data_IF_255572646172
#
_entry.id   IF_255572646172
#
_cell.length_a   1.000
_cell.length_b   1.000
_cell.length_c   1.000
_cell.angle_alpha   90.00
_cell.angle_beta   90.00
_cell.angle_gamma   90.00
#
_symmetry.space_group_name_H-M   'P 1'
#
loop_
_entity.id
_entity.type
_entity.pdbx_description
1 polymer ?
#
# COMPACT_ATOMS: atom_id res chain seq x y z
N UNK A 1 -24.64 -10.46 0.49
CA UNK A 1 -23.22 -10.00 0.82
C UNK A 1 -22.82 -11.11 2.37
N UNK A 2 -21.21 -11.69 2.00
CA UNK A 2 -21.20 -12.64 3.43
C UNK A 2 -20.78 -11.42 4.54
N UNK A 3 -21.70 -11.76 5.62
CA UNK A 3 -21.40 -10.73 6.99
C UNK A 3 -19.91 -10.71 7.75
N UNK A 4 -19.68 -12.45 7.77
CA UNK A 4 -18.61 -12.69 8.15
C UNK A 4 -17.68 -13.26 7.70
N UNK A 5 -16.14 -12.98 8.02
CA UNK A 5 -14.96 -13.65 7.43
C UNK A 5 -14.17 -14.44 8.24
N UNK A 6 -13.61 -15.22 8.06
CA UNK A 6 -12.20 -15.88 9.21
C UNK A 6 -11.36 -14.70 8.85
N UNK A 7 -10.97 -13.94 8.69
CA UNK A 7 -9.47 -12.92 8.43
C UNK A 7 -10.39 -12.11 7.89
N UNK A 8 -9.51 -10.30 8.59
CA UNK A 8 -9.78 -9.20 8.00
C UNK A 8 -7.95 -8.76 7.97
N UNK A 9 -8.07 -8.41 6.71
CA UNK A 9 -6.74 -7.60 5.93
C UNK A 9 -7.02 -6.14 6.15
N UNK A 10 -6.16 -5.36 7.02
CA UNK A 10 -6.24 -4.24 6.79
C UNK A 10 -5.10 -3.54 5.97
N UNK A 11 -5.45 -2.93 4.68
CA UNK A 11 -4.25 -2.30 3.96
C UNK A 11 -4.40 -3.58 3.03
N UNK A 12 -4.39 -3.20 1.53
CA UNK A 12 -4.15 -3.52 0.42
C UNK A 12 -2.79 -3.47 -0.04
N UNK A 13 -1.62 -2.99 0.40
CA UNK A 13 -0.19 -2.77 0.02
C UNK A 13 0.57 -4.01 0.10
N UNK A 14 2.08 -4.01 -0.43
CA UNK A 14 2.46 -5.56 -0.82
C UNK A 14 1.99 -6.58 0.71
N UNK A 15 2.29 -6.30 1.60
CA UNK A 15 2.47 -7.35 3.10
C UNK A 15 0.75 -7.87 2.65
N UNK A 16 -0.32 -6.22 3.14
CA UNK A 16 -1.80 -7.15 2.98
C UNK A 16 -2.15 -7.79 1.71
N UNK A 17 -1.23 -7.73 0.55
CA UNK A 17 -2.00 -8.45 -0.50
C UNK A 17 -1.78 -9.85 -0.48
N UNK A 18 -0.42 -10.14 -0.22
CA UNK A 18 0.62 -11.53 -0.01
C UNK A 18 -0.32 -12.23 1.09
N UNK A 19 -0.60 -11.54 2.23
CA UNK A 19 -1.24 -12.23 3.35
C UNK A 19 -3.03 -12.95 3.01
N UNK A 20 -3.18 -11.89 2.17
CA UNK A 20 -4.33 -12.08 1.73
C UNK A 20 -5.01 -13.21 0.64
N UNK A 21 -3.46 -13.16 -0.08
CA UNK A 21 -3.83 -14.35 -1.23
C UNK A 21 -3.41 -15.81 0.06
N UNK A 22 -2.46 -15.82 0.40
CA UNK A 22 -1.64 -16.76 1.29
C UNK A 22 -2.70 -17.72 2.28
N UNK A 23 -3.61 -16.75 2.42
CA UNK A 23 -4.41 -17.11 3.69
C UNK A 23 -6.10 -17.49 2.59
N UNK A 24 -6.17 -17.17 1.39
CA UNK A 24 -6.93 -17.65 0.24
C UNK A 24 -6.23 -19.08 -0.43
N UNK A 25 -5.24 -18.90 -0.87
CA UNK A 25 -4.75 -20.82 -1.18
C UNK A 25 -5.13 -21.79 0.33
N UNK A 26 -5.01 -21.13 1.60
CA UNK A 26 -5.21 -21.91 2.58
C UNK A 26 -6.67 -22.13 2.83
N UNK A 27 -7.80 -21.61 2.16
CA UNK A 27 -9.37 -21.61 2.41
C UNK A 27 -9.83 -20.69 3.04
N UNK A 28 -9.42 -19.74 4.07
CA UNK A 28 -9.74 -19.28 4.69
C UNK A 28 -10.84 -18.19 3.71
N UNK A 29 -11.72 -17.46 4.60
CA UNK A 29 -12.40 -16.14 3.78
C UNK A 29 -11.93 -15.04 4.49
N UNK A 30 -11.63 -14.29 3.46
CA UNK A 30 -10.79 -13.22 3.61
C UNK A 30 -11.16 -11.51 3.51
N UNK A 31 -11.34 -10.87 3.89
CA UNK A 31 -11.76 -9.55 3.98
C UNK A 31 -10.86 -8.17 3.53
N UNK A 32 -10.54 -7.61 2.79
CA UNK A 32 -9.43 -6.65 2.61
C UNK A 32 -10.30 -5.61 2.98
N UNK A 33 -9.61 -4.62 3.75
CA UNK A 33 -10.22 -3.17 3.71
C UNK A 33 -9.10 -2.40 3.53
N UNK A 34 -9.28 -1.18 2.51
CA UNK A 34 -8.50 -0.50 2.24
C UNK A 34 -8.98 1.39 2.14
N UNK A 35 -8.09 2.39 3.39
CA UNK A 35 -8.41 3.41 3.21
C UNK A 35 -8.47 4.19 1.82
N UNK A 36 -7.82 3.89 0.95
CA UNK A 36 -7.70 4.72 -0.41
C UNK A 36 -8.72 3.83 -1.56
N UNK A 37 -8.84 4.25 -2.50
CA UNK A 37 -10.00 4.30 -4.04
C UNK A 37 -9.13 2.93 -4.63
N UNK A 38 -9.44 2.69 -5.97
CA UNK A 38 -9.26 1.53 -6.81
C UNK A 38 -8.94 2.85 -7.59
N UNK A 39 -8.17 2.59 -8.28
CA UNK A 39 -7.68 3.33 -9.71
C UNK A 39 -7.23 2.83 -10.67
N UNK A 40 -7.49 3.16 -12.08
CA UNK A 40 -7.54 2.59 -13.60
C UNK A 40 -6.58 3.51 -13.65
N UNK A 41 -6.05 2.93 -15.24
CA UNK A 41 -5.08 3.76 -15.56
C UNK A 41 -5.35 5.28 -16.31
N UNK A 42 -6.67 5.36 -16.49
CA UNK A 42 -7.31 7.08 -16.80
C UNK A 42 -7.51 7.75 -15.25
N UNK A 43 -7.68 6.87 -14.16
CA UNK A 43 -7.38 7.56 -13.22
C UNK A 43 -6.15 8.27 -12.50
N UNK A 44 -4.89 7.67 -12.99
CA UNK A 44 -3.70 8.32 -12.61
C UNK A 44 -3.49 9.61 -13.24
N UNK A 45 -2.42 10.31 -11.93
CA UNK A 45 -2.12 11.59 -12.30
C UNK A 45 -1.32 11.98 -13.75
N UNK A 46 -1.05 12.79 -14.61
CA UNK A 46 -0.29 12.44 -15.98
C UNK A 46 0.67 13.43 -15.60
N UNK A 47 0.51 14.22 -14.78
CA UNK A 47 1.36 15.41 -14.09
C UNK A 47 1.29 15.46 -12.33
N UNK A 48 2.34 15.70 -11.37
CA UNK A 48 1.99 16.11 -10.49
C UNK A 48 1.23 17.37 -9.66
N UNK A 49 1.20 18.25 -11.28
CA UNK A 49 0.55 19.38 -10.52
C UNK A 49 -0.86 19.30 -10.58
N UNK A 50 -1.60 17.77 -10.81
CA UNK A 50 -3.39 17.60 -10.84
C UNK A 50 -3.10 17.16 -9.40
N UNK A 51 -3.07 18.32 -8.26
CA UNK A 51 -3.15 18.02 -6.87
C UNK A 51 -4.31 17.24 -6.15
N UNK A 52 -5.11 17.19 -7.23
CA UNK A 52 -6.56 16.28 -6.88
C UNK A 52 -6.53 15.06 -7.17
N UNK A 53 -5.73 14.54 -7.91
CA UNK A 53 -5.57 13.19 -8.40
C UNK A 53 -4.38 12.37 -8.27
N UNK A 54 -3.17 13.43 -7.71
CA UNK A 54 -1.45 13.24 -6.79
C UNK A 54 -2.07 13.03 -5.21
N UNK A 55 -2.22 13.74 -4.85
CA UNK A 55 -2.15 13.80 -3.40
C UNK A 55 -3.62 13.53 -2.45
N UNK A 56 -2.99 12.60 -1.48
CA UNK A 56 -4.23 11.84 -0.41
C UNK A 56 -4.14 12.70 0.61
N UNK A 57 -5.35 13.43 0.84
CA UNK A 57 -5.90 14.50 2.31
C UNK A 57 -6.92 14.36 2.25
N UNK A 58 -7.42 13.33 3.18
CA UNK A 58 -8.77 13.33 2.88
C UNK A 58 -9.79 14.57 3.93
N UNK A 59 -9.24 14.98 4.84
CA UNK A 59 -9.76 16.12 5.36
C UNK A 59 -9.93 16.62 4.67
N UNK A 60 -8.88 17.37 3.19
CA UNK A 60 -9.33 18.83 2.39
C UNK A 60 -9.84 18.20 0.89
N UNK A 61 -10.64 16.88 1.27
CA UNK A 61 -11.17 16.23 0.15
C UNK A 61 -10.36 15.88 -1.29
N UNK A 62 -9.27 15.47 -0.63
CA UNK A 62 -8.07 14.67 -1.64
C UNK A 62 -8.04 13.53 -1.84
N UNK A 63 -8.43 12.95 -2.89
CA UNK A 63 -8.22 11.49 -2.85
C UNK A 63 -7.61 11.23 -3.75
N UNK A 64 -5.93 11.18 -3.86
CA UNK A 64 -5.10 10.92 -5.00
C UNK A 64 -4.31 10.00 -4.88
N UNK A 65 -3.41 9.62 -5.13
CA UNK A 65 -2.53 8.26 -5.34
C UNK A 65 -1.05 8.86 -3.89
N UNK A 66 -1.18 9.69 -3.66
CA UNK A 66 0.17 9.95 -2.85
C UNK A 66 -0.04 10.47 -1.37
N UNK A 67 0.20 9.99 -0.37
CA UNK A 67 0.31 10.72 1.09
C UNK A 67 1.85 10.95 1.30
N UNK A 68 1.31 12.13 1.80
CA UNK A 68 2.88 12.83 2.24
C UNK A 68 2.77 12.64 4.01
N UNK A 69 3.39 12.50 4.26
CA UNK A 69 4.12 12.20 6.12
C UNK A 69 5.05 13.37 6.05
N UNK A 70 4.62 14.63 6.75
CA UNK A 70 6.38 15.47 7.48
C UNK A 70 6.33 15.06 8.99
N UNK A 71 7.44 14.74 8.92
CA UNK A 71 8.26 14.52 10.36
C UNK A 71 9.31 15.48 10.78
N UNK A 72 9.81 15.60 12.10
CA UNK A 72 10.95 16.61 12.12
C UNK A 72 11.86 16.46 11.69
N UNK A 73 12.47 14.98 11.21
CA UNK A 73 13.72 14.57 10.28
C UNK A 73 13.67 14.37 9.29
N UNK A 74 12.39 13.56 8.73
CA UNK A 74 11.80 12.44 7.95
C UNK A 74 10.95 13.24 7.41
N UNK A 75 10.69 12.87 5.82
CA UNK A 75 9.35 13.54 4.86
C UNK A 75 8.90 11.96 4.21
N UNK A 76 7.88 11.52 4.62
CA UNK A 76 7.88 9.78 3.66
C UNK A 76 6.69 9.97 2.98
N UNK A 77 6.92 9.31 1.78
CA UNK A 77 6.42 9.50 0.64
C UNK A 77 5.60 8.29 0.84
N UNK A 78 3.93 8.08 0.64
CA UNK A 78 3.23 6.38 1.00
C UNK A 78 2.35 6.65 -0.19
N UNK A 79 2.20 5.25 -0.90
CA UNK A 79 0.52 5.00 -1.74
C UNK A 79 -0.62 5.10 -0.79
N UNK A 80 -1.40 5.91 -1.45
CA UNK A 80 -2.63 5.85 -1.24
C UNK A 80 -4.09 4.94 -1.90
N UNK A 81 -4.47 4.08 -1.98
CA UNK A 81 -5.03 3.31 -2.77
C UNK A 81 -4.96 1.83 -2.83
N UNK A 82 -6.06 0.88 -3.32
CA UNK A 82 -5.81 -0.35 -3.66
C UNK A 82 -4.58 -0.74 -4.62
N UNK A 83 -3.64 -1.69 -4.00
CA UNK A 83 -1.96 -1.55 -4.15
C UNK A 83 -0.79 -1.08 -3.29
N UNK A 84 -1.42 -0.03 -2.39
CA UNK A 84 -0.70 1.16 -1.76
C UNK A 84 0.69 1.43 -2.35
N UNK A 85 1.72 1.05 -1.93
CA UNK A 85 3.28 0.90 -2.39
C UNK A 85 3.16 0.93 -4.00
N UNK A 86 2.82 0.18 -4.60
CA UNK A 86 2.61 -0.61 -6.03
C UNK A 86 2.05 1.05 -6.38
N UNK A 87 1.32 1.97 -6.27
CA UNK A 87 1.04 2.91 -6.66
C UNK A 87 2.27 4.03 -7.38
N UNK A 88 3.56 4.10 -6.16
CA UNK A 88 4.56 5.07 -6.68
C UNK A 88 5.96 4.26 -6.08
N UNK A 89 5.91 3.16 -6.92
CA UNK A 89 7.36 2.52 -6.82
C UNK A 89 8.10 3.12 -7.70
N UNK A 90 7.64 3.28 -8.35
CA UNK A 90 8.62 3.64 -10.00
C UNK A 90 8.81 2.75 -10.44
N UNK A 91 8.54 1.53 -10.43
CA UNK A 91 8.49 0.60 -11.10
C UNK A 91 9.73 -0.12 -10.56
N UNK A 92 10.17 0.39 -9.29
CA UNK A 92 11.76 -0.75 -8.89
C UNK A 92 11.71 -1.79 -8.01
N UNK A 93 11.83 -2.69 -8.39
CA UNK A 93 11.75 -4.10 -8.06
C UNK A 93 13.19 -4.60 -7.70
N UNK A 94 13.62 -3.62 -6.47
CA UNK A 94 15.00 -4.16 -5.60
C UNK A 94 15.25 -5.84 -4.46
N UNK A 95 15.76 -6.46 -5.42
CA UNK A 95 16.04 -7.59 -4.47
C UNK A 95 16.65 -7.01 -3.52
N UNK A 96 16.72 -7.38 -2.07
CA UNK A 96 18.03 -6.79 -1.16
C UNK A 96 19.35 -8.13 -1.63
N UNK A 97 20.95 -8.18 -1.21
CA UNK A 97 21.86 -8.61 -1.15
C UNK A 97 21.46 -9.57 0.67
N UNK A 98 22.25 -9.96 0.36
CA UNK A 98 22.95 -11.04 1.05
C UNK A 98 23.03 -10.31 2.57
N UNK A 99 23.74 -9.59 2.62
CA UNK A 99 24.14 -8.72 3.61
C UNK A 99 22.92 -8.49 4.45
N UNK A 100 21.95 -7.32 3.94
CA UNK A 100 20.68 -7.54 4.16
C UNK A 100 20.13 -8.38 5.03
N UNK A 101 19.75 -9.57 4.64
CA UNK A 101 19.45 -10.57 5.41
C UNK A 101 20.23 -11.49 6.26
N UNK A 102 21.45 -11.19 6.35
CA UNK A 102 22.28 -11.90 7.36
C UNK A 102 22.67 -10.69 8.49
N UNK A 103 22.19 -9.95 8.34
CA UNK A 103 22.20 -8.78 9.58
C UNK A 103 21.88 -9.47 10.73
N UNK A 104 22.31 -8.87 11.79
CA UNK A 104 22.04 -9.55 13.06
C UNK A 104 20.43 -9.37 13.80
N UNK A 105 19.75 -7.53 13.17
CA UNK A 105 18.69 -7.53 13.32
C UNK A 105 17.34 -8.41 13.51
N UNK A 106 17.61 -9.54 12.36
CA UNK A 106 16.82 -10.47 11.69
C UNK A 106 17.15 -12.16 12.10
N UNK A 107 18.18 -12.11 13.18
CA UNK A 107 18.51 -13.43 14.16
C UNK A 107 17.55 -13.61 14.65
N UNK A 108 16.27 -12.84 14.58
CA UNK A 108 15.02 -13.57 16.00
C UNK A 108 13.92 -13.70 15.17
N UNK A 109 14.12 -13.40 14.09
CA UNK A 109 12.60 -13.76 13.49
C UNK A 109 13.17 -15.16 12.52
#
# INVERSE_FOLDING_TARGET
MKSTFDVVVIGSGFGGSVSALRLREKGYSVAVLEAGRRFEDKDFPKTSWRLNKFLFAPKLGLYGIQRIHVLPDVLILSGAGVGGGSLVYANTLYQPGDDYFNDKQWKHI
#
